data_IF_502512313096
#
_entry.id   IF_502512313096
#
_cell.length_a   1.000
_cell.length_b   1.000
_cell.length_c   1.000
_cell.angle_alpha   90.00
_cell.angle_beta   90.00
_cell.angle_gamma   90.00
#
_symmetry.space_group_name_H-M   'P 1'
#
loop_
_entity.id
_entity.type
_entity.pdbx_description
1 polymer ?
#
# COMPACT_ATOMS: atom_id res chain seq x y z
N UNK A 1 -19.17 -26.55 -3.86
CA UNK A 1 -18.56 -28.02 -3.29
C UNK A 1 -19.33 -28.80 -4.37
N UNK A 2 -18.40 -30.14 -4.63
CA UNK A 2 -18.74 -30.73 -5.72
C UNK A 2 -18.84 -32.38 -4.90
N UNK A 3 -20.15 -32.81 -5.35
CA UNK A 3 -20.80 -34.03 -4.48
C UNK A 3 -20.75 -34.85 -5.49
N UNK A 4 -20.35 -36.41 -5.08
CA UNK A 4 -20.57 -37.50 -6.14
C UNK A 4 -22.10 -38.17 -5.76
N UNK A 5 -22.60 -38.40 -6.72
CA UNK A 5 -24.28 -39.42 -6.44
C UNK A 5 -23.87 -40.67 -5.80
N UNK A 6 -24.85 -41.80 -5.47
CA UNK A 6 -24.25 -43.20 -5.22
C UNK A 6 -23.73 -43.76 -6.26
N UNK A 7 -23.39 -43.36 -7.27
CA UNK A 7 -22.75 -44.18 -8.67
C UNK A 7 -21.46 -43.30 -9.09
N UNK A 8 -20.90 -42.63 -8.57
CA UNK A 8 -19.93 -42.00 -8.72
C UNK A 8 -19.83 -40.66 -9.91
N UNK A 9 -20.79 -40.26 -9.88
CA UNK A 9 -21.12 -39.27 -11.10
C UNK A 9 -21.06 -38.51 -10.13
N UNK A 10 -19.61 -37.15 -10.87
CA UNK A 10 -19.53 -35.75 -9.64
C UNK A 10 -20.63 -34.72 -10.84
N UNK A 11 -21.48 -34.21 -9.71
CA UNK A 11 -23.00 -33.10 -9.87
C UNK A 11 -22.06 -32.21 -9.52
N UNK A 12 -21.44 -31.08 -10.92
CA UNK A 12 -21.13 -30.02 -10.61
C UNK A 12 -22.39 -29.36 -10.38
N UNK A 13 -22.94 -28.80 -8.71
CA UNK A 13 -23.53 -27.79 -8.76
C UNK A 13 -23.33 -26.64 -9.18
N UNK A 14 -23.79 -25.63 -9.86
CA UNK A 14 -23.94 -24.47 -10.49
C UNK A 14 -24.29 -23.93 -8.75
N UNK A 15 -23.03 -23.00 -8.00
CA UNK A 15 -23.18 -22.19 -7.25
C UNK A 15 -23.24 -21.44 -7.42
N UNK A 16 -24.56 -20.59 -7.55
CA UNK A 16 -25.26 -19.27 -7.68
C UNK A 16 -24.50 -18.17 -6.44
N UNK A 17 -23.53 -17.74 -6.77
CA UNK A 17 -22.59 -16.79 -6.56
C UNK A 17 -22.97 -15.54 -6.79
N UNK A 18 -24.00 -15.18 -5.76
CA UNK A 18 -24.61 -13.75 -5.38
C UNK A 18 -23.62 -13.04 -4.53
N UNK A 19 -22.87 -11.97 -5.69
CA UNK A 19 -22.02 -11.03 -4.56
C UNK A 19 -22.51 -10.07 -4.25
N UNK A 20 -22.77 -9.93 -2.91
CA UNK A 20 -23.31 -8.56 -1.79
C UNK A 20 -22.54 -7.50 -2.26
N UNK A 21 -22.90 -6.97 -3.27
CA UNK A 21 -22.11 -5.51 -3.92
C UNK A 21 -22.61 -4.29 -2.93
N UNK A 22 -23.10 -4.29 -2.16
CA UNK A 22 -22.93 -3.36 -0.88
C UNK A 22 -22.27 -3.63 0.16
N UNK A 23 -21.88 -4.94 0.69
CA UNK A 23 -20.26 -5.55 1.51
C UNK A 23 -19.27 -5.00 1.22
N UNK A 24 -19.32 -5.83 -0.36
CA UNK A 24 -18.09 -5.47 -1.36
C UNK A 24 -17.69 -3.54 -1.44
N UNK A 25 -18.54 -2.74 -2.10
CA UNK A 25 -18.22 -1.43 -1.78
C UNK A 25 -17.82 -0.48 -0.81
N UNK A 26 -18.18 -1.80 1.10
CA UNK A 26 -18.37 -1.01 2.14
C UNK A 26 -16.90 -1.03 1.89
N UNK A 27 -16.46 -2.74 2.04
CA UNK A 27 -14.98 -2.90 2.19
C UNK A 27 -13.97 -2.62 1.39
N UNK A 28 -13.86 -2.09 0.02
CA UNK A 28 -13.36 -1.29 -0.89
C UNK A 28 -13.19 0.45 0.04
N UNK A 29 -14.00 0.84 0.63
CA UNK A 29 -13.96 2.13 0.72
C UNK A 29 -13.23 2.35 2.25
N UNK A 30 -13.42 1.16 3.42
CA UNK A 30 -12.51 0.61 4.14
C UNK A 30 -10.87 0.78 3.71
N UNK A 31 -10.47 0.01 2.72
CA UNK A 31 -9.18 0.18 2.40
C UNK A 31 -9.45 1.19 1.51
N UNK A 32 -9.53 2.00 1.01
CA UNK A 32 -9.16 3.39 0.53
C UNK A 32 -8.80 4.47 1.92
N UNK A 33 -9.50 4.33 3.24
CA UNK A 33 -9.15 5.11 4.27
C UNK A 33 -7.71 4.84 4.18
N UNK A 34 -7.53 3.68 4.72
CA UNK A 34 -5.90 3.09 5.06
C UNK A 34 -4.73 3.49 3.68
N UNK A 35 -5.52 3.73 2.95
CA UNK A 35 -4.02 4.32 1.66
C UNK A 35 -4.44 5.73 1.70
N UNK A 36 -5.33 6.56 1.68
CA UNK A 36 -5.21 7.63 1.68
C UNK A 36 -4.54 7.93 3.44
N UNK A 37 -4.55 7.89 4.91
CA UNK A 37 -4.32 8.25 5.64
C UNK A 37 -2.64 7.56 5.20
N UNK A 38 -2.16 6.61 4.71
CA UNK A 38 -0.92 6.17 4.25
C UNK A 38 0.02 6.99 3.23
N UNK A 39 -0.53 7.87 2.37
CA UNK A 39 -0.39 8.46 1.70
C UNK A 39 -0.35 10.37 2.69
N UNK A 40 -1.03 10.79 3.10
CA UNK A 40 -1.31 11.98 4.33
C UNK A 40 -0.11 12.15 5.16
N UNK A 41 0.48 10.82 5.52
CA UNK A 41 1.43 10.49 6.21
C UNK A 41 2.82 10.61 5.69
N UNK A 42 3.03 10.03 4.49
CA UNK A 42 4.13 9.98 3.39
C UNK A 42 4.45 10.99 3.05
N UNK A 43 3.36 12.08 2.60
CA UNK A 43 3.81 13.55 2.29
C UNK A 43 4.62 14.50 3.41
N UNK A 44 3.99 14.46 4.50
CA UNK A 44 4.80 14.53 5.76
C UNK A 44 5.99 13.97 6.00
N UNK A 45 6.29 12.40 6.31
CA UNK A 45 8.11 12.17 5.90
C UNK A 45 8.49 12.43 4.82
N UNK A 46 8.15 12.50 3.57
CA UNK A 46 9.28 13.18 2.65
C UNK A 46 9.30 14.68 2.65
N UNK A 47 8.73 15.82 2.91
CA UNK A 47 8.71 17.16 4.05
C UNK A 47 9.87 16.79 4.81
N UNK A 48 9.75 16.18 6.04
CA UNK A 48 10.83 15.88 7.09
C UNK A 48 12.15 15.08 6.18
N UNK A 49 12.42 14.36 5.36
CA UNK A 49 13.47 14.01 4.59
C UNK A 49 14.37 15.05 3.93
N UNK A 50 13.61 15.65 2.89
CA UNK A 50 13.98 17.01 2.72
C UNK A 50 14.64 18.42 3.36
N UNK A 51 13.96 18.43 4.75
CA UNK A 51 14.67 19.47 5.33
C UNK A 51 15.52 19.40 6.37
N UNK A 52 16.08 17.95 6.76
CA UNK A 52 17.10 17.08 6.89
C UNK A 52 18.09 17.19 6.05
N UNK A 53 17.77 16.54 4.95
CA UNK A 53 18.73 16.49 3.57
C UNK A 53 19.36 18.28 3.53
N UNK A 54 18.79 19.00 3.58
CA UNK A 54 19.24 20.66 3.20
C UNK A 54 19.76 21.05 4.08
N UNK A 55 19.74 20.28 5.34
CA UNK A 55 20.19 21.12 6.91
C UNK A 55 21.40 21.69 7.01
N UNK A 56 22.07 22.49 6.70
CA UNK A 56 23.13 22.87 7.15
C UNK A 56 23.91 22.94 8.29
N UNK A 57 23.29 23.10 9.58
CA UNK A 57 23.68 22.82 11.18
C UNK A 57 24.23 21.41 11.50
N UNK A 58 23.22 20.48 10.44
CA UNK A 58 24.56 19.22 11.15
C UNK A 58 25.31 18.73 10.14
N UNK A 59 26.45 18.90 10.72
CA UNK A 59 27.72 18.29 9.89
C UNK A 59 28.61 16.93 10.48
N UNK A 60 29.63 16.55 9.62
CA UNK A 60 30.40 15.74 9.54
C UNK A 60 30.18 14.28 9.04
N UNK A 61 30.71 13.04 9.30
CA UNK A 61 30.78 12.51 8.31
C UNK A 61 29.74 11.40 8.64
N UNK A 62 28.81 11.29 9.88
CA UNK A 62 27.62 10.61 10.51
C UNK A 62 26.37 11.12 9.37
N UNK A 63 27.01 12.36 9.59
CA UNK A 63 25.48 13.37 8.89
C UNK A 63 25.22 13.42 7.48
N UNK A 64 26.75 13.78 6.84
CA UNK A 64 26.65 13.58 5.51
C UNK A 64 26.04 11.95 4.70
N UNK A 65 26.50 10.77 5.32
CA UNK A 65 25.97 9.65 5.17
C UNK A 65 24.42 9.72 5.61
N UNK A 66 24.03 10.02 6.55
CA UNK A 66 22.71 10.20 7.15
C UNK A 66 22.06 10.91 5.89
N UNK A 67 22.46 12.29 5.23
CA UNK A 67 20.97 12.79 4.47
C UNK A 67 21.98 11.81 3.03
N UNK A 68 22.92 11.77 2.38
CA UNK A 68 23.07 10.62 1.54
C UNK A 68 22.08 9.42 1.57
N UNK A 69 21.93 8.43 2.82
CA UNK A 69 21.49 7.69 2.52
C UNK A 69 19.62 7.77 2.69
N UNK A 70 19.30 8.76 2.83
CA UNK A 70 17.79 9.84 2.52
C UNK A 70 17.43 9.97 1.34
N UNK A 71 18.40 10.19 1.03
CA UNK A 71 18.61 11.16 -0.96
C UNK A 71 18.46 9.53 -1.64
N UNK A 72 19.17 8.95 -1.58
CA UNK A 72 19.71 8.02 -2.05
C UNK A 72 18.56 6.95 -2.15
N UNK A 73 17.91 5.99 -1.11
CA UNK A 73 16.90 5.01 -0.64
C UNK A 73 15.93 5.54 -0.26
N UNK A 74 15.95 6.37 1.04
CA UNK A 74 14.65 6.68 1.50
C UNK A 74 13.87 7.07 0.89
N UNK A 75 13.53 8.22 0.59
CA UNK A 75 12.72 9.02 -0.43
C UNK A 75 12.48 8.52 -1.36
N UNK A 76 13.17 7.70 -2.62
CA UNK A 76 12.65 6.91 -3.94
C UNK A 76 12.18 6.07 -2.90
N UNK A 77 12.37 5.21 -2.27
CA UNK A 77 11.18 4.17 -1.74
C UNK A 77 9.71 4.72 -1.51
N UNK A 78 9.84 5.40 -0.77
CA UNK A 78 8.60 6.08 -0.26
C UNK A 78 7.70 6.77 -1.53
N UNK A 79 8.50 7.34 -2.56
CA UNK A 79 7.84 7.51 -3.63
C UNK A 79 7.35 6.45 -4.55
N UNK A 80 7.82 5.62 -4.40
CA UNK A 80 7.45 4.33 -5.27
C UNK A 80 6.32 3.22 -4.91
N UNK A 81 6.80 3.40 -3.18
CA UNK A 81 5.35 2.90 -2.56
C UNK A 81 4.06 3.53 -2.41
N UNK A 82 4.23 5.12 -2.34
CA UNK A 82 3.12 6.03 -2.53
C UNK A 82 2.66 6.18 -4.15
N UNK A 83 3.57 6.09 -5.01
CA UNK A 83 3.13 5.88 -6.72
C UNK A 83 2.21 4.61 -6.55
N UNK A 84 2.42 3.25 -6.18
CA UNK A 84 1.72 2.27 -6.61
C UNK A 84 0.49 2.03 -5.73
N UNK A 85 0.76 2.72 -4.99
CA UNK A 85 -0.97 2.54 -3.64
C UNK A 85 -2.00 3.53 -4.64
N UNK A 86 -1.54 5.02 -5.30
CA UNK A 86 -1.92 5.76 -5.92
C UNK A 86 -2.48 4.91 -7.24
N UNK A 87 -2.26 3.34 -8.11
CA UNK A 87 -2.51 3.36 -8.52
C UNK A 87 -4.08 2.24 -8.15
N UNK A 88 -4.20 1.87 -7.16
CA UNK A 88 -5.23 1.36 -6.79
C UNK A 88 -6.28 2.20 -6.16
N UNK A 89 -5.77 3.34 -6.41
CA UNK A 89 -7.31 4.30 -6.61
C UNK A 89 -7.74 4.84 -7.73
#
# INVERSE_FOLDING_TARGET
MSYADEKGNIEVGEVDIEWDVAALRSYFDECQKVYNEFLEMSDALITAFEAFANDETHKGPEADSAKHFIEERQKPLLVDITNDIQKLM
#
